data_IF_650568570470
#
_entry.id   IF_650568570470
#
_cell.length_a   1.000
_cell.length_b   1.000
_cell.length_c   1.000
_cell.angle_alpha   90.00
_cell.angle_beta   90.00
_cell.angle_gamma   90.00
#
_symmetry.space_group_name_H-M   'P 1'
#
loop_
_entity.id
_entity.type
_entity.pdbx_description
1 polymer ?
#
# COMPACT_ATOMS: atom_id res chain seq x y z
N UNK A 1 -1.54 -13.52 -5.42
CA UNK A 1 -0.35 -12.37 -6.22
C UNK A 1 0.18 -12.32 -4.22
N UNK A 2 -0.03 -12.85 -3.39
CA UNK A 2 0.84 -13.48 -1.86
C UNK A 2 2.25 -14.04 -2.67
N UNK A 3 1.57 -15.42 -3.01
CA UNK A 3 2.50 -16.71 -3.46
C UNK A 3 3.61 -16.30 -4.89
N UNK A 4 3.04 -15.69 -5.91
CA UNK A 4 3.44 -15.33 -7.18
C UNK A 4 4.44 -14.05 -6.04
N UNK A 5 4.28 -13.31 -5.76
CA UNK A 5 5.09 -12.22 -5.30
C UNK A 5 6.14 -12.86 -4.65
N UNK A 6 5.80 -13.96 -3.68
CA UNK A 6 7.13 -14.37 -2.73
C UNK A 6 7.87 -15.27 -3.70
N UNK A 7 7.43 -16.04 -4.26
CA UNK A 7 8.09 -16.98 -5.33
C UNK A 7 9.20 -16.02 -6.17
N UNK A 8 8.87 -14.94 -6.61
CA UNK A 8 9.37 -14.15 -7.63
C UNK A 8 10.88 -13.29 -6.62
N UNK A 9 10.28 -12.91 -5.31
CA UNK A 9 11.27 -12.22 -4.14
C UNK A 9 12.32 -13.51 -4.18
N UNK A 10 12.08 -14.89 -3.58
CA UNK A 10 12.88 -16.00 -3.34
C UNK A 10 13.71 -16.23 -4.48
N UNK A 11 13.65 -16.27 -5.62
CA UNK A 11 14.16 -16.13 -6.98
C UNK A 11 15.25 -15.05 -6.97
N UNK A 12 14.97 -14.16 -6.51
CA UNK A 12 15.53 -12.75 -6.29
C UNK A 12 16.60 -12.89 -5.70
N UNK A 13 16.36 -13.32 -4.68
CA UNK A 13 17.37 -13.55 -3.22
C UNK A 13 17.72 -14.43 -3.42
N UNK A 14 18.27 -15.68 -4.22
CA UNK A 14 18.60 -16.80 -4.37
C UNK A 14 19.60 -16.02 -5.56
N UNK A 15 19.52 -16.00 -6.37
CA UNK A 15 20.32 -15.11 -7.69
C UNK A 15 21.32 -14.29 -7.12
N UNK A 16 20.94 -13.22 -6.10
CA UNK A 16 21.81 -12.24 -6.02
C UNK A 16 22.43 -12.86 -4.65
N UNK A 17 22.01 -14.13 -3.56
CA UNK A 17 23.06 -14.74 -3.14
C UNK A 17 24.39 -15.57 -3.98
N UNK A 18 23.57 -15.99 -4.93
CA UNK A 18 24.43 -17.20 -5.73
C UNK A 18 25.83 -16.07 -6.64
N UNK A 19 25.01 -14.75 -7.32
CA UNK A 19 25.67 -13.96 -8.31
C UNK A 19 26.66 -13.03 -6.85
N UNK A 20 26.85 -13.24 -5.42
CA UNK A 20 27.68 -12.51 -4.62
C UNK A 20 28.64 -13.89 -4.17
N UNK A 21 28.19 -15.08 -4.21
CA UNK A 21 29.14 -15.59 -3.97
C UNK A 21 29.74 -16.15 -5.21
N UNK A 22 29.59 -16.11 -6.16
CA UNK A 22 30.76 -16.24 -7.62
C UNK A 22 31.33 -14.92 -7.73
N UNK A 23 31.02 -13.64 -6.86
CA UNK A 23 32.20 -12.60 -6.96
C UNK A 23 32.94 -12.40 -6.01
N UNK A 24 32.73 -12.85 -5.00
CA UNK A 24 33.38 -13.41 -3.29
C UNK A 24 34.52 -14.45 -3.46
N UNK A 25 34.01 -15.24 -4.02
CA UNK A 25 34.77 -16.75 -3.45
C UNK A 25 35.07 -17.31 -5.35
N UNK A 26 36.41 -17.10 -5.44
CA UNK A 26 37.15 -17.23 -6.35
C UNK A 26 37.11 -19.17 -6.89
N UNK A 27 36.92 -19.89 -5.76
CA UNK A 27 36.79 -21.54 -5.74
C UNK A 27 35.17 -21.46 -6.29
N UNK A 28 34.17 -20.83 -5.69
CA UNK A 28 33.33 -21.25 -6.58
C UNK A 28 32.74 -21.08 -8.24
N UNK A 29 33.30 -19.82 -8.74
CA UNK A 29 34.11 -19.35 -10.02
C UNK A 29 34.72 -20.45 -10.86
N UNK A 30 35.51 -21.47 -9.88
CA UNK A 30 36.35 -22.53 -11.16
C UNK A 30 35.36 -23.56 -10.70
N UNK A 31 34.79 -24.17 -9.59
CA UNK A 31 34.07 -25.39 -9.27
C UNK A 31 32.80 -25.08 -10.46
N UNK A 32 32.20 -23.81 -10.85
CA UNK A 32 30.79 -23.50 -11.79
C UNK A 32 32.07 -24.20 -12.90
N UNK A 33 33.09 -23.19 -13.70
CA UNK A 33 33.32 -23.13 -14.51
C UNK A 33 33.58 -24.73 -15.19
N UNK A 34 34.32 -25.80 -14.29
CA UNK A 34 34.25 -26.97 -14.06
C UNK A 34 33.23 -27.49 -14.50
N UNK A 35 31.96 -27.38 -14.40
CA UNK A 35 30.74 -27.95 -14.15
C UNK A 35 30.20 -27.81 -15.81
N UNK A 36 30.04 -26.22 -16.53
CA UNK A 36 29.99 -25.39 -17.61
C UNK A 36 30.96 -25.36 -18.60
N UNK A 37 31.54 -26.81 -18.54
CA UNK A 37 32.80 -27.49 -19.57
C UNK A 37 32.04 -27.20 -20.99
N UNK A 38 33.30 -26.23 -21.35
CA UNK A 38 33.48 -25.18 -22.71
C UNK A 38 32.59 -24.23 -22.96
N UNK A 39 32.07 -23.55 -21.72
CA UNK A 39 30.97 -21.96 -22.24
C UNK A 39 32.02 -21.28 -22.27
N UNK A 40 32.86 -20.84 -23.47
CA UNK A 40 33.05 -19.21 -22.73
C UNK A 40 32.62 -18.08 -22.10
N UNK A 41 34.02 -17.69 -20.98
CA UNK A 41 33.34 -17.19 -19.75
C UNK A 41 32.83 -16.15 -20.24
N UNK A 42 33.06 -15.76 -21.29
CA UNK A 42 32.32 -14.26 -21.53
C UNK A 42 30.72 -14.31 -21.65
N UNK A 43 30.75 -15.59 -22.12
CA UNK A 43 29.09 -16.05 -22.64
C UNK A 43 28.39 -16.35 -21.63
N UNK A 44 29.06 -16.59 -20.39
CA UNK A 44 28.33 -17.52 -19.06
C UNK A 44 28.43 -15.63 -17.90
N UNK A 45 29.06 -15.11 -18.24
CA UNK A 45 29.05 -13.30 -17.64
C UNK A 45 27.56 -12.58 -18.21
N UNK A 46 27.53 -12.60 -19.36
CA UNK A 46 26.69 -12.12 -20.27
C UNK A 46 25.02 -12.72 -20.01
N UNK A 47 25.21 -14.29 -19.75
CA UNK A 47 23.58 -14.99 -19.86
C UNK A 47 23.39 -14.70 -18.03
N UNK A 48 24.73 -14.16 -16.89
CA UNK A 48 24.29 -13.56 -15.87
C UNK A 48 23.37 -12.60 -16.17
N UNK A 49 23.89 -11.97 -16.49
CA UNK A 49 23.39 -10.57 -16.80
C UNK A 49 22.37 -10.02 -17.38
N UNK A 50 22.11 -10.46 -18.13
CA UNK A 50 20.90 -11.01 -19.08
C UNK A 50 19.53 -11.39 -17.78
N UNK A 51 19.97 -13.15 -17.19
CA UNK A 51 18.92 -13.72 -16.16
C UNK A 51 18.66 -12.61 -15.27
N UNK A 52 19.86 -11.52 -14.37
CA UNK A 52 19.60 -10.98 -13.38
C UNK A 52 18.96 -9.67 -13.80
N UNK A 53 19.14 -9.27 -14.74
CA UNK A 53 18.41 -7.76 -15.63
C UNK A 53 16.64 -8.23 -15.74
N UNK A 54 16.40 -9.42 -16.27
CA UNK A 54 15.10 -9.99 -16.56
C UNK A 54 14.11 -10.33 -15.28
N UNK A 55 15.08 -11.34 -13.86
CA UNK A 55 14.40 -11.11 -12.43
C UNK A 55 14.42 -9.96 -12.24
N UNK A 56 15.37 -9.32 -11.89
CA UNK A 56 15.12 -7.59 -11.24
C UNK A 56 13.77 -6.53 -11.87
N UNK A 57 13.73 -6.81 -13.60
CA UNK A 57 12.55 -6.04 -14.08
C UNK A 57 11.10 -7.45 -13.54
N UNK A 58 11.39 -8.15 -13.62
CA UNK A 58 10.04 -9.18 -13.33
C UNK A 58 9.75 -8.41 -11.62
N UNK A 59 10.50 -8.51 -10.93
CA UNK A 59 10.98 -8.11 -9.31
C UNK A 59 10.04 -6.75 -8.97
N UNK A 60 10.29 -5.62 -10.06
CA UNK A 60 10.46 -4.18 -10.02
C UNK A 60 8.39 -4.36 -10.64
N UNK A 61 8.30 -4.78 -11.62
CA UNK A 61 6.60 -4.83 -12.32
C UNK A 61 5.74 -5.56 -11.39
N UNK A 62 6.38 -6.39 -10.43
CA UNK A 62 5.62 -7.23 -9.42
C UNK A 62 5.00 -6.66 -8.46
N UNK A 63 6.19 -5.57 -7.88
CA UNK A 63 6.04 -4.27 -6.68
C UNK A 63 5.13 -3.38 -7.30
N UNK A 64 5.71 -2.83 -8.76
CA UNK A 64 4.80 -1.94 -8.64
C UNK A 64 3.05 -2.62 -8.77
N UNK A 65 2.65 -3.36 -9.94
CA UNK A 65 1.31 -4.26 -9.25
C UNK A 65 0.44 -4.16 -8.40
N UNK A 66 1.49 -4.58 -7.51
CA UNK A 66 0.88 -5.18 -5.87
C UNK A 66 0.76 -3.89 -5.30
N UNK A 67 0.95 -2.51 -5.27
CA UNK A 67 1.00 -1.56 -5.12
C UNK A 67 -0.04 -0.42 -5.92
N UNK A 68 -0.42 -1.04 -6.95
CA UNK A 68 -1.19 -0.16 -7.95
C UNK A 68 -2.91 -0.72 -7.32
N UNK A 69 -2.67 -2.29 -6.95
CA UNK A 69 -3.91 -3.27 -7.19
C UNK A 69 -4.52 -2.78 -5.64
N UNK A 70 -3.31 -2.64 -4.74
CA UNK A 70 -3.99 -2.35 -3.43
C UNK A 70 -4.77 -0.96 -3.20
N UNK A 71 -3.86 0.41 -4.08
CA UNK A 71 -4.45 1.33 -4.47
C UNK A 71 -5.92 1.44 -4.82
N UNK A 72 -6.28 0.26 -5.82
CA UNK A 72 -7.20 0.25 -6.26
C UNK A 72 -8.57 -0.24 -5.80
N UNK A 73 -8.37 -1.19 -4.65
CA UNK A 73 -8.87 -1.90 -3.55
C UNK A 73 -9.74 -0.83 -2.85
N UNK A 74 -8.28 0.09 -2.36
CA UNK A 74 -8.70 1.11 -0.97
C UNK A 74 -10.27 2.06 -1.76
N UNK A 75 -9.78 2.56 -3.21
CA UNK A 75 -11.05 3.20 -3.91
C UNK A 75 -11.85 2.74 -3.56
N UNK A 76 -12.10 1.60 -3.93
CA UNK A 76 -13.46 0.83 -4.70
C UNK A 76 -13.87 1.09 -3.18
N UNK A 77 -13.18 0.91 -1.97
CA UNK A 77 -14.19 0.70 -0.41
C UNK A 77 -14.32 1.53 0.03
N UNK A 78 -13.85 3.22 -0.59
CA UNK A 78 -14.06 4.39 -0.03
C UNK A 78 -15.47 4.83 -0.61
N UNK A 79 -15.52 4.13 -1.95
CA UNK A 79 -17.06 4.62 -2.69
C UNK A 79 -18.12 3.95 -2.34
N UNK A 80 -17.73 2.43 -1.60
CA UNK A 80 -18.89 1.64 -0.99
C UNK A 80 -19.33 2.46 0.36
N UNK A 81 -18.03 3.05 1.10
CA UNK A 81 -18.40 3.62 2.30
C UNK A 81 -19.31 5.15 2.51
N UNK A 82 -18.92 6.15 1.03
CA UNK A 82 -19.64 7.14 0.58
C UNK A 82 -20.32 6.91 0.48
N UNK A 83 -20.97 5.77 -0.32
CA UNK A 83 -22.38 5.51 -0.27
C UNK A 83 -23.24 4.94 0.66
N UNK A 84 -22.90 4.15 1.41
CA UNK A 84 -23.34 3.90 2.61
C UNK A 84 -23.75 5.06 3.90
N UNK A 85 -22.45 5.72 3.93
CA UNK A 85 -22.81 7.39 4.36
C UNK A 85 -23.98 7.94 4.04
N UNK A 86 -23.87 8.28 2.49
CA UNK A 86 -25.19 8.82 1.84
C UNK A 86 -26.48 8.37 2.07
N UNK A 87 -26.87 6.90 1.65
CA UNK A 87 -27.93 6.38 2.29
C UNK A 87 -28.62 6.32 4.03
N UNK A 88 -26.98 6.17 4.89
CA UNK A 88 -27.51 6.77 6.34
C UNK A 88 -28.25 7.94 6.69
N UNK A 89 -27.37 9.18 6.30
CA UNK A 89 -28.18 10.36 5.80
C UNK A 89 -29.70 10.78 5.44
N UNK A 90 -29.56 10.05 4.10
CA UNK A 90 -31.11 10.08 3.97
C UNK A 90 -31.99 9.78 4.34
N UNK A 91 -31.90 8.40 5.20
CA UNK A 91 -32.41 7.73 6.00
C UNK A 91 -32.56 8.61 7.73
N UNK A 92 -31.94 9.01 8.03
CA UNK A 92 -31.84 10.10 8.74
C UNK A 92 -32.56 11.61 8.50
N UNK A 93 -32.86 11.71 7.28
CA UNK A 93 -33.38 13.18 6.74
C UNK A 93 -34.86 12.63 6.61
N UNK A 94 -34.98 11.47 5.80
CA UNK A 94 -36.57 10.87 6.07
C UNK A 94 -37.32 10.29 7.54
N UNK A 95 -36.40 10.14 8.44
CA UNK A 95 -37.03 10.06 9.21
C UNK A 95 -37.42 10.74 10.45
N UNK A 96 -36.38 12.50 9.79
CA UNK A 96 -36.30 13.55 10.62
C UNK A 96 -37.74 14.68 9.72
N UNK A 97 -37.99 14.00 8.56
CA UNK A 97 -39.22 14.74 8.15
C UNK A 97 -39.93 13.50 7.65
N UNK A 98 -41.52 13.72 8.21
CA UNK A 98 -42.73 14.62 8.70
C UNK A 98 -43.17 14.29 10.16
N UNK A 99 -42.71 15.13 10.90
CA UNK A 99 -43.82 15.44 12.37
C UNK A 99 -42.96 16.29 12.67
N UNK A 100 -43.14 17.68 12.56
CA UNK A 100 -43.51 18.82 13.09
C UNK A 100 -44.08 18.67 14.30
N UNK A 101 -44.13 17.80 15.92
CA UNK A 101 -44.33 17.73 16.43
C UNK A 101 -42.99 16.73 17.70
N UNK A 102 -42.93 17.04 18.93
CA UNK A 102 -42.32 16.61 19.50
C UNK A 102 -41.09 16.49 20.09
N UNK A 103 -40.18 16.47 20.60
CA UNK A 103 -38.80 16.51 20.85
C UNK A 103 -38.52 15.04 21.55
N UNK A 104 -38.57 14.42 20.64
CA UNK A 104 -38.10 12.87 21.72
C UNK A 104 -36.69 12.93 21.42
N UNK A 105 -36.62 12.73 23.17
CA UNK A 105 -34.85 12.64 23.64
C UNK A 105 -34.43 10.88 23.42
N UNK A 106 -33.83 11.09 21.95
CA UNK A 106 -33.57 9.70 21.79
C UNK A 106 -32.07 9.50 22.93
N UNK A 107 -32.07 8.72 23.86
CA UNK A 107 -31.02 8.12 24.74
C UNK A 107 -29.84 7.55 23.61
N UNK A 108 -28.69 8.51 23.68
CA UNK A 108 -27.54 8.02 22.93
C UNK A 108 -26.92 7.25 24.00
N UNK A 109 -27.57 5.55 23.85
CA UNK A 109 -26.21 4.67 24.58
C UNK A 109 -24.92 4.79 23.86
N UNK A 110 -23.63 5.56 24.35
CA UNK A 110 -22.65 5.42 24.08
C UNK A 110 -21.69 3.84 24.50
N UNK A 111 -21.36 3.34 23.78
CA UNK A 111 -20.53 2.02 24.39
C UNK A 111 -19.73 2.68 25.81
N UNK A 112 -19.05 1.57 26.13
CA UNK A 112 -18.25 2.00 27.41
C UNK A 112 -17.15 2.47 27.18
N UNK A 113 -16.35 3.28 26.84
CA UNK A 113 -15.33 4.03 26.55
C UNK A 113 -15.15 4.87 25.62
N UNK A 114 -16.09 5.71 25.29
CA UNK A 114 -16.37 6.46 24.09
C UNK A 114 -15.93 7.96 25.39
N UNK A 115 -14.62 8.30 25.31
CA UNK A 115 -14.37 10.29 25.12
C UNK A 115 -14.93 10.96 24.67
N UNK A 116 -15.76 11.68 25.13
CA UNK A 116 -16.53 12.86 23.95
C UNK A 116 -15.21 13.42 23.92
N UNK A 117 -14.61 13.93 22.51
CA UNK A 117 -14.07 15.71 22.75
C UNK A 117 -14.77 16.79 22.64
N UNK A 118 -13.98 17.42 23.93
CA UNK A 118 -14.34 18.46 24.63
C UNK A 118 -14.28 19.28 23.00
N UNK A 119 -15.47 20.29 22.84
CA UNK A 119 -15.40 20.77 21.75
C UNK A 119 -14.11 22.43 21.90
N UNK A 120 -13.34 22.04 20.95
CA UNK A 120 -12.26 23.46 21.36
C UNK A 120 -12.75 24.71 20.73
N UNK A 121 -13.07 25.59 21.43
CA UNK A 121 -14.03 26.40 20.51
C UNK A 121 -13.03 27.29 19.70
N UNK A 122 -14.05 27.81 18.93
CA UNK A 122 -12.93 28.80 17.41
C UNK A 122 -12.06 29.69 17.85
N UNK A 123 -11.05 29.82 17.57
CA UNK A 123 -10.11 31.02 17.88
C UNK A 123 -10.78 32.33 17.68
N UNK A 124 -10.94 33.24 18.50
CA UNK A 124 -11.46 34.31 18.36
C UNK A 124 -11.04 35.57 17.49
N UNK A 125 -11.86 36.00 16.73
CA UNK A 125 -11.13 36.74 15.59
C UNK A 125 -10.18 37.82 15.74
N UNK A 126 -9.07 37.54 15.52
CA UNK A 126 -7.86 38.44 15.60
C UNK A 126 -8.33 40.38 15.23
N UNK A 127 -7.96 40.96 16.21
CA UNK A 127 -8.49 42.61 16.33
C UNK A 127 -7.39 43.60 14.79
N UNK A 128 -6.72 42.65 14.00
CA UNK A 128 -6.01 43.30 13.22
C UNK A 128 -6.43 43.96 12.04
N UNK A 129 -7.48 43.07 11.62
CA UNK A 129 -8.33 43.82 10.53
C UNK A 129 -8.56 44.82 10.22
N UNK A 130 -8.68 45.70 11.06
CA UNK A 130 -9.44 47.11 11.15
C UNK A 130 -8.98 48.04 10.57
N UNK A 131 -9.57 48.38 9.32
CA UNK A 131 -8.78 49.54 8.12
C UNK A 131 -8.51 50.75 8.88
N UNK A 132 -7.49 51.16 8.98
CA UNK A 132 -7.12 52.32 9.39
C UNK A 132 -8.50 53.65 8.20
N UNK A 133 -8.83 54.20 9.49
CA UNK A 133 -9.42 55.27 8.73
C UNK A 133 -8.49 56.56 8.43
#
# INVERSE_FOLDING_TARGET
MLVLKRLVTILVMLYVLLALLLILSPGSRDGLMAVTTGTNAAGFYYALFITGAVLLALQLITENLDSTLLRRDITARESKINELKARLYDQQLEMRSPAAGTPRTGTTVHPEGYITPTPVPPPAPRRDDAPLV
#
